data_IF_023758168768
#
_entry.id   IF_023758168768
#
_cell.length_a   1.000
_cell.length_b   1.000
_cell.length_c   1.000
_cell.angle_alpha   90.00
_cell.angle_beta   90.00
_cell.angle_gamma   90.00
#
_symmetry.space_group_name_H-M   'P 1'
#
loop_
_entity.id
_entity.type
_entity.pdbx_description
1 polymer ?
#
# COMPACT_ATOMS: atom_id res chain seq x y z
N UNK A 1 -22.16 25.11 -14.39
CA UNK A 1 -21.76 23.83 -14.31
C UNK A 1 -19.96 23.49 -13.52
N UNK A 2 -19.95 23.31 -12.40
CA UNK A 2 -18.24 23.06 -12.29
C UNK A 2 -18.23 21.56 -12.11
N UNK A 3 -16.79 21.37 -12.18
CA UNK A 3 -16.66 20.46 -12.36
C UNK A 3 -15.16 20.05 -11.29
N UNK A 4 -15.61 19.19 -10.72
CA UNK A 4 -14.42 18.93 -9.91
C UNK A 4 -14.13 17.37 -10.21
N UNK A 5 -12.57 16.77 -9.80
CA UNK A 5 -11.93 15.42 -9.99
C UNK A 5 -12.33 15.18 -8.27
N UNK A 6 -12.74 13.90 -7.61
CA UNK A 6 -13.34 13.29 -6.95
C UNK A 6 -12.16 13.07 -6.01
N UNK A 7 -12.27 13.32 -4.94
CA UNK A 7 -10.91 13.17 -3.89
C UNK A 7 -10.97 11.67 -4.01
N UNK A 8 -11.42 10.52 -4.36
CA UNK A 8 -11.53 8.99 -3.99
C UNK A 8 -12.07 8.84 -5.54
N UNK A 9 -11.93 7.52 -6.03
CA UNK A 9 -12.65 7.33 -6.71
C UNK A 9 -14.15 6.63 -5.89
N UNK A 10 -15.04 6.85 -6.90
CA UNK A 10 -16.75 6.42 -6.18
C UNK A 10 -16.61 7.56 -4.80
N UNK A 11 -15.96 8.78 -5.22
CA UNK A 11 -16.36 9.22 -3.46
C UNK A 11 -16.25 8.21 -2.20
N UNK A 12 -15.93 7.10 -2.50
CA UNK A 12 -15.04 7.03 -0.88
C UNK A 12 -14.14 6.20 -0.97
N UNK A 13 -13.83 6.82 0.56
CA UNK A 13 -12.49 6.73 1.25
C UNK A 13 -12.25 5.19 1.54
N UNK A 14 -10.98 5.29 0.92
CA UNK A 14 -10.22 3.90 0.30
C UNK A 14 -9.86 3.67 1.80
N UNK A 15 -10.10 2.17 2.13
CA UNK A 15 -9.30 1.65 3.52
C UNK A 15 -8.25 0.87 2.68
N UNK A 16 -7.00 0.56 3.56
CA UNK A 16 -5.50 -0.26 3.18
C UNK A 16 -4.76 -0.65 4.47
N UNK A 17 -4.54 -1.52 4.26
CA UNK A 17 -3.27 -2.59 5.79
C UNK A 17 -2.12 -2.66 4.52
N UNK A 18 -0.37 -1.39 5.55
CA UNK A 18 0.32 -2.40 5.27
C UNK A 18 0.93 -3.29 6.07
N UNK A 19 1.10 -4.55 5.75
CA UNK A 19 2.37 -5.68 6.49
C UNK A 19 3.61 -5.66 6.03
N UNK A 20 4.80 -4.89 6.99
CA UNK A 20 5.87 -4.66 6.90
C UNK A 20 6.47 -6.43 7.40
N UNK A 21 7.77 -5.86 7.60
CA UNK A 21 8.67 -6.69 8.08
C UNK A 21 8.16 -8.41 7.67
N UNK A 22 7.22 -9.12 6.58
CA UNK A 22 6.97 -10.13 6.12
C UNK A 22 8.37 -10.83 5.46
N UNK A 23 8.98 -12.29 5.26
CA UNK A 23 9.56 -12.34 4.70
C UNK A 23 9.36 -14.01 4.64
N UNK A 24 9.75 -14.69 2.94
CA UNK A 24 9.97 -16.65 3.47
C UNK A 24 10.08 -17.05 4.20
N UNK A 25 9.34 -17.43 5.15
CA UNK A 25 9.58 -18.43 6.25
C UNK A 25 10.06 -18.05 7.09
N UNK A 26 10.99 -17.12 7.09
CA UNK A 26 11.93 -16.76 8.24
C UNK A 26 11.27 -16.02 9.33
N UNK A 27 11.45 -15.30 10.59
CA UNK A 27 11.04 -14.73 11.52
C UNK A 27 12.35 -14.01 11.68
N UNK A 28 11.99 -12.51 10.50
CA UNK A 28 12.89 -11.32 10.70
C UNK A 28 13.62 -10.93 12.57
N UNK A 29 12.57 -11.23 13.13
CA UNK A 29 12.73 -10.28 14.35
C UNK A 29 13.58 -11.16 15.25
N UNK A 30 13.69 -12.75 14.92
CA UNK A 30 14.68 -13.48 15.61
C UNK A 30 16.01 -12.79 15.26
N UNK A 31 16.07 -13.06 14.41
CA UNK A 31 17.51 -12.66 13.76
C UNK A 31 18.07 -11.11 14.16
N UNK A 32 16.82 -10.50 13.80
CA UNK A 32 17.10 -8.93 14.41
C UNK A 32 17.54 -8.00 15.36
N UNK A 33 16.39 -8.73 16.51
CA UNK A 33 16.98 -8.75 18.18
C UNK A 33 18.45 -8.94 18.59
N UNK A 34 18.52 -10.67 17.62
CA UNK A 34 19.54 -11.06 18.37
C UNK A 34 21.10 -10.40 18.24
N UNK A 35 21.09 -10.06 17.05
CA UNK A 35 22.50 -9.27 16.00
C UNK A 35 22.25 -7.71 16.99
N UNK A 36 21.14 -7.15 16.46
CA UNK A 36 21.02 -5.32 17.15
C UNK A 36 21.56 -5.49 18.97
N UNK A 37 21.20 -6.62 19.82
CA UNK A 37 21.58 -6.34 20.86
C UNK A 37 22.99 -6.77 20.75
N UNK A 38 23.49 -6.87 20.16
CA UNK A 38 25.14 -7.11 20.03
C UNK A 38 25.76 -5.57 19.73
N UNK A 39 24.77 -4.45 19.29
CA UNK A 39 25.37 -3.22 18.67
C UNK A 39 24.78 -2.41 19.90
N UNK A 40 23.70 -2.20 20.37
CA UNK A 40 23.39 -1.63 21.05
C UNK A 40 23.47 -1.64 22.98
N UNK A 41 23.55 -2.82 22.87
CA UNK A 41 23.19 -3.51 24.16
C UNK A 41 22.08 -3.85 25.13
N UNK A 42 20.90 -3.44 24.33
CA UNK A 42 19.66 -3.59 24.53
C UNK A 42 19.72 -5.13 25.22
N UNK A 43 18.59 -5.65 25.95
CA UNK A 43 18.62 -7.04 26.61
C UNK A 43 17.08 -7.32 25.71
N UNK A 44 17.19 -7.15 24.67
CA UNK A 44 15.77 -7.88 23.85
C UNK A 44 15.84 -9.32 24.02
N UNK A 45 14.78 -9.91 24.32
CA UNK A 45 14.66 -11.94 24.16
C UNK A 45 14.33 -12.38 23.06
N UNK A 46 15.30 -12.10 22.53
CA UNK A 46 15.12 -13.29 21.02
C UNK A 46 15.03 -14.48 21.05
N UNK A 47 15.74 -15.20 22.12
CA UNK A 47 14.92 -16.23 22.49
C UNK A 47 13.41 -17.09 22.55
N UNK A 48 12.78 -16.10 23.01
CA UNK A 48 11.61 -16.39 23.30
C UNK A 48 10.70 -16.64 21.81
N UNK A 49 11.23 -15.69 20.84
CA UNK A 49 10.23 -15.81 19.49
C UNK A 49 10.85 -17.11 18.44
N UNK A 50 9.56 -17.26 17.57
CA UNK A 50 10.25 -18.82 16.98
C UNK A 50 10.75 -18.19 15.99
N UNK A 51 12.28 -19.08 15.20
CA UNK A 51 12.88 -18.89 14.21
C UNK A 51 12.06 -18.53 12.60
N UNK A 52 10.75 -19.31 12.98
CA UNK A 52 9.95 -19.01 11.65
C UNK A 52 8.63 -18.96 11.66
N UNK A 53 8.28 -17.95 10.77
CA UNK A 53 6.82 -18.33 10.47
C UNK A 53 6.42 -19.38 9.65
N UNK A 54 5.42 -19.87 10.35
CA UNK A 54 4.82 -21.27 9.72
C UNK A 54 3.76 -20.44 8.14
N UNK A 55 4.36 -21.25 7.11
CA UNK A 55 3.23 -21.20 5.81
C UNK A 55 1.61 -20.93 5.85
N UNK A 56 1.41 -21.62 7.01
CA UNK A 56 -0.20 -22.12 7.56
C UNK A 56 -0.81 -21.16 7.65
N UNK A 57 -0.02 -19.74 8.64
CA UNK A 57 -0.56 -19.05 8.87
C UNK A 57 -0.53 -17.62 8.43
N UNK A 58 0.38 -17.68 7.06
CA UNK A 58 0.20 -16.65 6.13
C UNK A 58 -0.87 -16.86 4.87
N UNK A 59 -0.84 -18.30 5.08
CA UNK A 59 -2.18 -18.50 4.56
C UNK A 59 -3.46 -18.39 4.82
N UNK A 60 -3.66 -18.52 6.11
CA UNK A 60 -5.10 -18.56 6.65
C UNK A 60 -5.57 -17.33 6.54
N UNK A 61 -4.00 -16.16 7.27
CA UNK A 61 -4.65 -14.61 6.59
C UNK A 61 -4.93 -14.29 5.26
N UNK A 62 -4.05 -14.88 3.99
CA UNK A 62 -4.51 -14.62 3.20
C UNK A 62 -5.83 -14.90 2.32
N UNK A 63 -6.59 -16.38 2.68
CA UNK A 63 -7.59 -16.94 2.46
C UNK A 63 -8.57 -16.07 3.34
N UNK A 64 -8.47 -15.50 4.73
CA UNK A 64 -9.15 -14.43 5.13
C UNK A 64 -9.56 -13.46 4.87
N UNK A 65 -8.54 -12.75 4.28
CA UNK A 65 -8.19 -11.36 3.27
C UNK A 65 -8.83 -11.87 2.69
N UNK A 66 -8.95 -12.40 1.53
CA UNK A 66 -9.65 -12.61 0.07
C UNK A 66 -10.99 -12.76 0.42
N UNK A 67 -11.57 -13.74 1.44
CA UNK A 67 -12.96 -13.66 1.79
C UNK A 67 -13.65 -12.44 2.26
N UNK A 68 -12.87 -11.73 2.95
CA UNK A 68 -13.71 -10.59 3.67
C UNK A 68 -13.27 -9.24 2.80
N UNK A 69 -12.48 -9.10 1.62
CA UNK A 69 -12.28 -8.55 0.34
C UNK A 69 -11.41 -7.34 1.21
N UNK A 70 -10.15 -7.58 1.83
CA UNK A 70 -9.67 -6.83 2.41
C UNK A 70 -8.17 -6.69 1.68
N UNK A 71 -7.69 -5.21 1.09
CA UNK A 71 -6.78 -5.50 0.12
C UNK A 71 -5.47 -4.41 0.96
N UNK A 72 -4.69 -4.28 1.11
CA UNK A 72 -3.14 -3.97 1.05
C UNK A 72 -2.54 -3.79 0.43
N UNK A 73 -0.91 -3.56 1.38
CA UNK A 73 0.33 -3.79 0.99
C UNK A 73 0.90 -5.23 1.88
N UNK A 74 1.99 -5.81 1.31
CA UNK A 74 2.38 -6.81 1.90
C UNK A 74 4.09 -6.90 1.62
N UNK A 75 4.98 -6.87 2.40
CA UNK A 75 6.30 -6.51 2.16
C UNK A 75 6.81 -8.14 1.87
N UNK A 76 8.01 -7.90 1.26
CA UNK A 76 8.53 -9.73 1.40
C UNK A 76 10.25 -8.89 1.44
N UNK A 77 10.84 -9.13 2.26
CA UNK A 77 12.52 -8.94 2.41
C UNK A 77 13.22 -9.59 1.44
N UNK A 78 13.57 -9.33 0.27
CA UNK A 78 14.50 -9.93 -0.76
C UNK A 78 15.88 -10.81 -0.38
N UNK A 79 16.21 -10.40 1.26
CA UNK A 79 17.64 -11.39 1.49
C UNK A 79 17.26 -10.74 3.01
N UNK A 80 16.07 -11.97 3.68
CA UNK A 80 15.73 -11.95 4.49
C UNK A 80 16.87 -12.25 5.95
N UNK A 81 17.11 -11.31 6.69
CA UNK A 81 18.53 -11.07 7.64
C UNK A 81 19.93 -11.49 7.28
N UNK A 82 19.82 -11.26 5.65
CA UNK A 82 21.43 -11.37 5.30
C UNK A 82 21.65 -12.83 4.79
N UNK A 83 20.61 -13.82 5.30
CA UNK A 83 20.77 -14.95 5.20
C UNK A 83 20.89 -16.07 3.80
N UNK A 84 20.64 -15.09 2.62
CA UNK A 84 20.84 -15.17 1.08
C UNK A 84 19.47 -14.76 0.52
N UNK A 85 19.30 -14.95 -1.02
CA UNK A 85 18.52 -14.49 -1.59
C UNK A 85 17.45 -15.38 -1.89
N UNK A 86 16.15 -14.82 -1.41
CA UNK A 86 14.85 -15.85 -2.02
C UNK A 86 15.04 -16.97 -3.66
N UNK A 87 15.50 -15.57 -4.18
CA UNK A 87 15.45 -16.24 -6.13
C UNK A 87 16.58 -17.64 -5.82
N UNK A 88 17.60 -17.64 -4.87
CA UNK A 88 18.49 -18.57 -5.16
C UNK A 88 18.02 -19.49 -4.07
N UNK A 89 16.93 -19.77 -3.45
CA UNK A 89 16.78 -20.49 -1.83
C UNK A 89 16.97 -19.75 -0.90
N UNK A 90 16.44 -20.02 0.24
CA UNK A 90 17.59 -20.08 1.79
C UNK A 90 18.30 -21.28 2.06
N UNK A 91 19.00 -21.47 2.85
CA UNK A 91 19.61 -22.45 3.38
C UNK A 91 19.08 -23.31 4.41
N UNK A 92 17.87 -22.72 5.13
CA UNK A 92 17.20 -22.68 6.37
C UNK A 92 16.25 -24.33 5.84
N UNK A 93 15.84 -23.53 4.49
CA UNK A 93 14.60 -24.80 4.20
C UNK A 93 15.01 -25.56 3.21
N UNK A 94 13.98 -26.56 2.98
CA UNK A 94 14.12 -27.09 1.43
C UNK A 94 13.57 -26.38 0.51
N UNK A 95 13.93 -26.95 -0.70
CA UNK A 95 13.46 -26.40 -2.32
C UNK A 95 12.25 -26.36 -2.04
N UNK A 96 11.18 -27.25 -1.41
CA UNK A 96 10.03 -28.05 -1.25
C UNK A 96 8.93 -27.27 -0.99
N UNK A 97 9.36 -26.58 0.39
CA UNK A 97 8.72 -25.71 1.44
C UNK A 97 9.04 -23.73 1.07
N UNK A 98 9.85 -23.72 0.17
CA UNK A 98 10.58 -22.54 -0.40
C UNK A 98 9.16 -21.84 -1.53
N UNK A 99 9.18 -23.02 -2.32
CA UNK A 99 8.31 -23.59 -3.73
C UNK A 99 7.31 -23.18 -3.63
N UNK A 100 6.58 -23.98 -1.89
CA UNK A 100 5.19 -24.28 -1.83
C UNK A 100 4.37 -22.82 -0.88
N UNK A 101 5.64 -21.84 -0.35
CA UNK A 101 5.08 -20.40 0.17
C UNK A 101 5.55 -19.29 -0.86
N UNK A 102 6.45 -19.48 -2.00
CA UNK A 102 6.10 -18.86 -2.94
C UNK A 102 4.98 -18.90 -3.75
N UNK A 103 4.11 -20.35 -3.93
CA UNK A 103 3.20 -20.32 -4.62
C UNK A 103 1.79 -19.97 -3.96
N UNK A 104 1.67 -20.58 -2.63
CA UNK A 104 0.38 -19.66 -1.92
C UNK A 104 0.73 -18.19 -2.24
N UNK A 105 1.82 -17.09 -1.99
CA UNK A 105 2.34 -16.05 -1.86
C UNK A 105 1.31 -15.76 -3.49
N UNK A 106 1.34 -15.97 -4.36
CA UNK A 106 1.20 -15.99 -5.79
C UNK A 106 -0.05 -15.81 -6.15
N UNK A 107 -1.10 -17.09 -4.98
CA UNK A 107 -2.19 -17.40 -4.77
C UNK A 107 -3.29 -16.64 -4.20
N UNK A 108 -2.77 -16.52 -2.84
CA UNK A 108 -3.57 -15.65 -1.74
C UNK A 108 -2.98 -14.30 -1.35
N UNK A 109 -2.16 -14.06 -1.70
CA UNK A 109 -1.63 -12.99 -0.71
C UNK A 109 -1.42 -11.74 -1.97
N UNK A 110 -0.94 -11.86 -3.67
CA UNK A 110 -1.47 -11.18 -4.36
C UNK A 110 -2.13 -10.85 -4.46
N UNK A 111 -3.44 -11.39 -5.07
CA UNK A 111 -4.92 -10.88 -5.18
C UNK A 111 -5.24 -9.78 -4.50
N UNK A 112 -4.83 -10.08 -3.43
CA UNK A 112 -5.33 -8.56 -2.58
C UNK A 112 -4.86 -7.42 -2.01
N UNK A 113 -3.45 -7.84 -2.13
CA UNK A 113 -2.08 -7.12 -2.04
C UNK A 113 -1.13 -6.98 -2.82
N UNK A 114 -0.49 -5.82 -2.69
CA UNK A 114 0.64 -4.97 -3.68
C UNK A 114 1.80 -5.77 -3.24
N UNK A 115 2.79 -6.23 -3.74
CA UNK A 115 4.09 -6.60 -3.28
C UNK A 115 5.02 -5.67 -2.90
N UNK A 116 5.90 -5.54 -2.02
CA UNK A 116 6.56 -4.41 -1.98
C UNK A 116 7.97 -4.99 -1.42
N UNK A 117 9.11 -5.06 -2.05
CA UNK A 117 10.38 -5.10 -1.00
C UNK A 117 10.45 -4.34 0.39
N UNK A 118 10.79 -4.32 1.07
CA UNK A 118 11.39 -3.66 2.19
C UNK A 118 12.84 -3.78 3.10
N UNK A 119 13.55 -2.76 1.80
CA UNK A 119 14.41 -3.16 1.08
C UNK A 119 15.48 -4.19 1.60
N UNK A 120 16.85 -4.45 1.48
CA UNK A 120 17.16 -5.32 0.95
C UNK A 120 17.02 -6.42 1.80
N UNK A 121 17.62 -6.66 2.95
CA UNK A 121 17.99 -7.46 4.07
C UNK A 121 17.21 -7.22 5.31
N UNK A 122 16.69 -5.56 5.79
CA UNK A 122 15.90 -5.68 6.63
C UNK A 122 17.25 -4.98 8.27
N UNK A 123 18.33 -5.72 7.86
CA UNK A 123 18.94 -5.86 8.97
C UNK A 123 20.34 -4.63 8.44
N UNK A 124 22.02 -5.74 7.81
CA UNK A 124 22.83 -4.92 7.14
C UNK A 124 22.94 -4.74 5.50
N UNK A 125 23.44 -3.74 5.46
CA UNK A 125 23.20 -3.13 3.84
C UNK A 125 24.67 -4.63 3.39
N UNK A 126 24.15 -4.75 1.76
CA UNK A 126 25.18 -5.71 1.29
C UNK A 126 25.96 -4.94 0.26
N UNK A 127 26.86 -5.69 -0.40
CA UNK A 127 27.46 -5.91 -1.43
C UNK A 127 26.47 -6.46 -3.12
N UNK A 128 26.40 -5.64 -3.85
CA UNK A 128 25.50 -5.83 -5.06
C UNK A 128 25.93 -6.87 -5.40
N UNK A 129 27.25 -7.16 -5.70
CA UNK A 129 27.06 -8.21 -6.64
C UNK A 129 27.42 -9.58 -5.49
N UNK A 130 27.39 -9.69 -4.86
CA UNK A 130 27.81 -11.24 -4.00
C UNK A 130 26.26 -11.37 -2.57
N UNK A 131 25.66 -10.10 -2.69
CA UNK A 131 24.63 -10.15 -1.72
C UNK A 131 24.72 -10.59 -0.02
N UNK A 132 26.43 -10.20 0.12
CA UNK A 132 26.74 -10.72 1.65
C UNK A 132 27.33 -9.42 2.33
N UNK A 133 26.53 -9.05 3.59
CA UNK A 133 26.93 -8.20 4.69
C UNK A 133 28.41 -7.55 4.11
N UNK A 134 28.36 -5.77 3.86
CA UNK A 134 29.70 -5.08 4.16
C UNK A 134 30.57 -5.32 4.88
N UNK A 135 31.87 -5.50 5.19
CA UNK A 135 32.31 -5.46 5.98
C UNK A 135 32.71 -4.45 7.17
N UNK A 136 32.24 -3.13 7.19
CA UNK A 136 31.98 -2.19 7.77
C UNK A 136 30.95 -2.47 8.68
N UNK A 137 29.73 -3.48 7.96
CA UNK A 137 28.86 -4.00 9.23
C UNK A 137 27.33 -2.59 9.21
N UNK A 138 27.59 -1.83 8.56
CA UNK A 138 26.52 -0.80 8.15
C UNK A 138 25.22 -1.38 8.34
N UNK A 139 24.37 -0.88 9.61
CA UNK A 139 22.92 -1.33 9.64
C UNK A 139 21.94 -0.24 8.48
N UNK A 140 20.59 -1.15 7.26
CA UNK A 140 20.12 -0.23 6.08
C UNK A 140 19.42 0.91 7.22
N UNK A 141 18.98 0.35 8.42
CA UNK A 141 17.58 1.27 8.95
C UNK A 141 18.15 2.32 9.72
N UNK A 142 19.65 2.13 10.10
CA UNK A 142 20.53 3.48 11.25
C UNK A 142 21.49 4.14 10.69
N UNK A 143 22.57 3.13 9.74
CA UNK A 143 23.59 4.08 9.61
C UNK A 143 23.25 4.09 8.38
N UNK A 144 22.48 3.61 7.59
CA UNK A 144 22.18 4.61 5.97
C UNK A 144 20.98 4.82 5.92
N UNK A 145 20.37 5.70 7.24
CA UNK A 145 19.22 6.08 7.19
C UNK A 145 19.00 7.29 5.82
N UNK A 146 20.20 8.40 6.55
CA UNK A 146 20.62 9.21 5.38
C UNK A 146 21.69 8.36 3.91
N UNK A 147 20.55 8.63 2.81
CA UNK A 147 21.37 8.08 1.93
C UNK A 147 22.27 9.15 1.22
N UNK A 148 23.14 8.82 0.52
CA UNK A 148 24.11 9.07 -0.08
C UNK A 148 24.09 10.00 -1.35
N UNK A 149 23.75 11.15 -1.71
CA UNK A 149 23.02 12.05 -2.66
C UNK A 149 23.83 12.26 -3.47
N UNK A 150 25.05 12.40 -3.49
CA UNK A 150 26.14 12.20 -4.55
C UNK A 150 26.19 11.16 -4.77
N UNK A 151 25.88 9.37 -4.76
CA UNK A 151 25.69 8.23 -5.25
C UNK A 151 24.44 7.74 -5.81
N UNK A 152 23.49 8.78 -6.62
CA UNK A 152 22.25 8.15 -7.06
C UNK A 152 22.15 7.09 -7.67
N UNK A 153 23.38 6.11 -8.07
CA UNK A 153 22.92 5.30 -9.14
C UNK A 153 23.65 4.02 -8.03
N UNK A 154 24.40 4.39 -6.98
CA UNK A 154 24.51 3.28 -5.95
C UNK A 154 23.36 2.85 -5.69
N UNK A 155 22.65 3.79 -4.88
CA UNK A 155 21.22 3.73 -3.98
C UNK A 155 19.78 2.79 -4.67
N UNK A 156 20.09 3.54 -6.43
CA UNK A 156 18.87 3.20 -7.08
C UNK A 156 19.52 1.64 -7.68
N UNK A 157 20.84 1.27 -7.80
CA UNK A 157 20.86 -0.19 -8.40
C UNK A 157 20.91 -0.95 -7.13
N UNK A 158 21.29 -0.51 -5.51
CA UNK A 158 20.51 -0.98 -4.64
C UNK A 158 19.27 -1.39 -4.30
N UNK A 159 18.47 -0.68 -4.40
CA UNK A 159 16.72 -0.91 -4.63
C UNK A 159 16.19 -1.18 -5.70
N UNK A 160 16.99 -1.46 -7.29
CA UNK A 160 16.44 -2.16 -8.44
C UNK A 160 16.66 -3.49 -8.39
N UNK A 161 18.27 -3.85 -7.54
CA UNK A 161 18.49 -5.34 -7.32
C UNK A 161 17.41 -6.30 -6.13
N UNK A 162 16.80 -5.09 -5.25
CA UNK A 162 15.73 -5.60 -4.17
C UNK A 162 14.37 -5.76 -4.88
N UNK A 163 14.39 -5.16 -5.79
CA UNK A 163 13.25 -5.15 -6.81
C UNK A 163 13.34 -6.25 -7.60
N UNK A 164 13.93 -6.44 -8.29
CA UNK A 164 14.49 -7.87 -8.90
C UNK A 164 14.74 -9.05 -8.72
N UNK A 165 15.06 -9.15 -7.40
CA UNK A 165 14.95 -10.63 -6.64
C UNK A 165 13.64 -11.05 -6.51
N UNK A 166 12.38 -10.04 -6.22
CA UNK A 166 10.88 -10.35 -5.70
C UNK A 166 10.75 -10.68 -7.25
N UNK A 167 10.48 -9.68 -8.34
CA UNK A 167 10.48 -10.01 -9.83
C UNK A 167 10.58 -11.29 -10.28
N UNK A 168 12.44 -11.79 -9.56
CA UNK A 168 12.45 -13.48 -9.82
C UNK A 168 11.76 -14.21 -9.77
N UNK A 169 10.90 -14.02 -8.54
CA UNK A 169 10.39 -15.13 -7.98
C UNK A 169 8.81 -14.69 -8.34
N UNK A 170 8.71 -14.22 -9.24
CA UNK A 170 7.01 -13.77 -9.27
C UNK A 170 6.34 -13.06 -8.24
N UNK A 171 6.95 -12.16 -7.72
CA UNK A 171 6.22 -11.55 -6.16
C UNK A 171 6.74 -9.95 -7.17
N UNK A 172 6.06 -9.39 -8.34
CA UNK A 172 6.39 -8.14 -8.89
C UNK A 172 6.14 -7.01 -8.41
N UNK A 173 6.92 -6.26 -7.83
CA UNK A 173 6.65 -5.42 -6.74
C UNK A 173 5.99 -4.03 -7.39
N UNK A 174 4.87 -4.09 -6.63
CA UNK A 174 4.11 -2.60 -7.21
C UNK A 174 4.55 -0.86 -6.37
N UNK A 175 5.34 -1.21 -5.54
CA UNK A 175 6.13 0.08 -4.41
C UNK A 175 6.78 -0.33 -4.01
N UNK A 176 7.94 0.49 -3.61
CA UNK A 176 8.93 -0.04 -2.42
C UNK A 176 8.47 0.48 -0.45
N UNK A 177 9.05 -0.06 -0.02
CA UNK A 177 9.11 -0.40 1.62
C UNK A 177 9.99 0.44 2.17
N UNK A 178 10.59 1.59 2.60
CA UNK A 178 11.55 1.80 3.82
C UNK A 178 11.78 1.39 5.26
N UNK A 179 12.39 0.54 5.26
CA UNK A 179 11.96 0.19 6.79
C UNK A 179 12.67 1.22 7.74
N UNK A 180 12.15 1.17 9.14
CA UNK A 180 13.38 2.29 10.19
C UNK A 180 13.43 3.61 9.76
N UNK A 181 14.59 4.12 9.62
CA UNK A 181 15.23 5.11 9.21
C UNK A 181 15.44 5.27 7.70
N UNK A 182 15.83 4.30 6.29
CA UNK A 182 16.39 4.42 5.74
C UNK A 182 15.44 5.35 4.59
N UNK A 183 16.27 5.77 4.06
CA UNK A 183 15.56 6.71 2.57
C UNK A 183 14.92 8.50 2.98
N UNK A 184 16.39 9.26 3.73
CA UNK A 184 16.29 10.46 3.86
C UNK A 184 17.11 10.92 2.83
N UNK A 185 17.34 11.90 2.18
CA UNK A 185 16.02 13.25 1.97
C UNK A 185 15.09 12.20 1.45
N UNK A 186 13.65 12.76 1.63
CA UNK A 186 12.67 11.99 1.34
C UNK A 186 12.58 12.39 -0.85
N UNK A 187 13.13 13.39 -1.09
CA UNK A 187 12.62 13.93 -2.73
C UNK A 187 14.06 12.64 -3.39
N UNK A 188 15.47 12.50 -2.81
CA UNK A 188 16.45 11.99 -3.18
C UNK A 188 15.29 10.33 -3.32
N UNK A 189 15.46 9.71 -2.63
CA UNK A 189 14.44 8.55 -2.52
C UNK A 189 13.51 8.15 -3.08
N UNK A 190 12.59 9.23 -3.10
CA UNK A 190 11.37 8.81 -4.20
C UNK A 190 12.21 8.60 -5.50
N UNK A 191 13.02 9.69 -6.29
CA UNK A 191 13.39 9.71 -7.26
C UNK A 191 14.23 8.37 -7.52
N UNK A 192 14.95 7.73 -6.84
CA UNK A 192 15.66 6.76 -6.52
C UNK A 192 14.79 5.54 -6.72
N UNK A 193 13.85 5.20 -5.94
CA UNK A 193 13.00 4.46 -6.05
C UNK A 193 11.74 3.88 -7.24
N UNK A 194 11.47 5.26 -7.79
CA UNK A 194 10.74 5.37 -9.12
C UNK A 194 11.59 4.82 -10.31
N UNK A 195 13.09 5.41 -10.28
CA UNK A 195 13.88 5.10 -11.29
C UNK A 195 13.84 3.56 -11.06
N UNK A 196 14.23 2.75 -10.01
CA UNK A 196 14.33 1.55 -9.97
C UNK A 196 13.30 0.89 -10.24
N UNK A 197 12.08 0.74 -9.90
CA UNK A 197 10.60 0.37 -9.71
C UNK A 197 10.26 0.22 -11.38
N UNK A 198 10.93 1.32 -12.21
CA UNK A 198 10.60 1.71 -13.76
C UNK A 198 11.45 0.61 -14.67
N UNK A 199 12.69 0.47 -13.85
CA UNK A 199 13.71 -0.58 -14.60
C UNK A 199 13.48 -1.97 -14.36
N UNK A 200 13.00 -2.17 -13.49
CA UNK A 200 12.41 -3.90 -13.17
C UNK A 200 11.17 -3.90 -13.47
N UNK A 201 9.99 -3.08 -13.26
CA UNK A 201 8.61 -3.47 -13.95
C UNK A 201 8.20 -2.65 -15.40
N UNK A 202 8.28 -1.57 -15.63
CA UNK A 202 8.02 -0.69 -16.07
C UNK A 202 6.48 0.19 -15.62
N UNK A 203 6.34 -0.28 -14.44
CA UNK A 203 5.34 -0.06 -13.69
C UNK A 203 5.43 2.06 -14.23
N UNK A 204 4.54 2.36 -14.89
CA UNK A 204 4.12 4.52 -14.40
C UNK A 204 4.32 4.98 -13.95
N UNK A 205 3.76 4.58 -12.80
CA UNK A 205 3.15 4.77 -11.43
C UNK A 205 3.42 4.23 -10.19
N UNK A 206 4.14 3.85 -9.54
CA UNK A 206 5.00 3.18 -8.66
C UNK A 206 4.49 3.92 -7.04
N UNK A 207 4.62 3.42 -5.92
CA UNK A 207 4.82 4.05 -5.19
C UNK A 207 5.57 3.88 -3.73
N UNK A 208 5.81 4.35 -3.31
CA UNK A 208 6.89 4.14 -1.95
C UNK A 208 5.97 3.72 -0.43
N UNK A 209 6.05 3.41 0.09
CA UNK A 209 5.63 3.60 1.49
C UNK A 209 7.13 4.19 3.31
N UNK A 210 6.95 5.36 3.71
CA UNK A 210 7.89 5.70 4.88
C UNK A 210 7.16 6.48 6.42
N UNK A 211 6.20 6.83 5.66
CA UNK A 211 5.56 8.07 6.42
C UNK A 211 4.57 7.41 7.34
N UNK A 212 4.54 7.73 8.41
CA UNK A 212 3.21 7.56 9.22
C UNK A 212 2.53 8.69 10.06
N UNK A 213 1.58 9.39 9.54
CA UNK A 213 0.53 10.42 10.39
C UNK A 213 0.09 10.05 11.12
N UNK A 214 0.35 10.01 12.74
CA UNK A 214 -0.63 9.89 13.68
C UNK A 214 -1.63 10.60 14.11
N UNK A 215 -1.82 11.73 13.72
CA UNK A 215 -2.75 12.69 13.81
C UNK A 215 -2.72 13.63 12.73
N UNK A 216 -3.85 14.41 12.64
CA UNK A 216 -4.00 15.28 11.70
C UNK A 216 -4.97 14.54 10.04
N UNK A 217 -4.91 15.24 9.16
CA UNK A 217 -5.60 15.46 8.32
C UNK A 217 -4.33 14.00 6.83
N UNK A 218 -4.56 13.25 6.34
CA UNK A 218 -3.82 12.36 5.70
C UNK A 218 -3.87 12.79 4.50
N UNK A 219 -2.62 13.14 3.63
CA UNK A 219 -2.14 13.29 2.17
C UNK A 219 -1.77 11.98 1.24
N UNK A 220 -1.95 12.00 0.17
CA UNK A 220 -1.71 11.40 -0.66
C UNK A 220 -0.42 12.04 -1.85
N UNK A 221 0.52 12.02 -1.67
CA UNK A 221 1.60 12.63 -2.09
C UNK A 221 2.12 12.15 -3.89
N UNK A 222 2.24 13.27 -4.36
CA UNK A 222 2.72 13.08 -6.00
C UNK A 222 3.94 13.60 -6.32
N UNK A 223 5.35 12.24 -6.62
CA UNK A 223 6.42 12.61 -6.68
C UNK A 223 6.78 13.09 -7.95
N UNK A 224 7.55 13.93 -8.51
CA UNK A 224 8.13 13.93 -9.71
C UNK A 224 6.54 13.38 -11.22
N UNK A 225 5.53 14.08 -11.02
CA UNK A 225 4.89 14.16 -11.98
C UNK A 225 5.04 14.88 -13.33
N UNK A 226 5.11 13.64 -14.48
CA UNK A 226 5.33 13.88 -15.65
C UNK A 226 4.31 13.73 -16.73
N UNK A 227 3.15 14.58 -17.08
CA UNK A 227 1.93 14.61 -18.02
C UNK A 227 2.15 14.55 -19.13
N UNK A 228 3.52 14.44 -19.58
CA UNK A 228 3.78 13.93 -21.05
C UNK A 228 4.24 12.72 -21.11
N UNK A 229 4.59 12.16 -20.09
CA UNK A 229 5.27 10.38 -20.41
C UNK A 229 3.91 9.64 -19.19
N UNK A 230 2.86 10.53 -18.89
CA UNK A 230 1.69 10.06 -17.73
C UNK A 230 2.56 9.00 -16.42
N UNK A 231 4.04 9.53 -15.95
CA UNK A 231 4.59 8.97 -14.92
C UNK A 231 4.89 10.26 -13.74
N UNK A 232 4.42 9.26 -12.70
CA UNK A 232 4.65 9.86 -11.58
C UNK A 232 4.96 8.59 -10.24
N UNK A 233 5.79 9.13 -9.30
CA UNK A 233 5.85 8.44 -8.01
C UNK A 233 4.90 8.71 -6.79
N UNK A 234 4.00 7.68 -6.53
CA UNK A 234 3.13 8.32 -5.40
C UNK A 234 3.44 8.04 -4.38
N UNK A 235 2.94 8.67 -2.88
CA UNK A 235 3.65 7.82 -1.66
C UNK A 235 1.98 7.66 -0.86
N UNK A 236 2.72 6.44 -0.04
CA UNK A 236 1.13 6.53 0.92
C UNK A 236 1.41 6.39 2.31
N UNK A 237 0.73 6.91 2.64
CA UNK A 237 0.98 7.06 4.38
C UNK A 237 0.15 6.59 5.71
N UNK A 238 0.61 5.90 6.61
CA UNK A 238 -0.04 5.22 7.02
C UNK A 238 -0.72 6.36 8.40
N UNK A 239 -2.09 5.92 8.69
CA UNK A 239 -2.82 6.80 9.51
C UNK A 239 -2.66 6.53 11.00
N UNK A 240 -2.29 4.81 11.57
CA UNK A 240 -2.16 4.16 12.37
C UNK A 240 -0.89 4.43 12.95
N UNK A 241 -0.50 4.01 14.38
CA UNK A 241 0.62 3.19 14.84
C UNK A 241 0.07 1.39 14.48
N UNK A 242 1.49 0.98 14.81
CA UNK A 242 1.21 -0.64 14.62
C UNK A 242 0.62 -0.95 17.10
N UNK A 243 -0.85 -1.25 16.55
CA UNK A 243 -1.27 -1.73 17.93
C UNK A 243 -1.96 -2.99 17.57
N UNK A 244 -0.97 -4.02 16.97
CA UNK A 244 -1.09 -5.27 16.51
C UNK A 244 -0.16 -6.31 17.04
N UNK A 245 0.56 -5.62 18.05
CA UNK A 245 1.86 -6.33 18.64
C UNK A 245 2.64 -5.97 18.49
N UNK A 246 3.23 -4.64 17.77
CA UNK A 246 4.09 -4.09 17.13
C UNK A 246 5.33 -4.90 16.26
N UNK A 247 6.28 -4.32 16.21
CA UNK A 247 7.35 -4.45 14.99
C UNK A 247 8.48 -5.93 15.94
N UNK A 248 8.45 -5.76 17.75
CA UNK A 248 9.06 -6.58 18.81
C UNK A 248 8.06 -7.84 18.96
N UNK A 249 7.23 -7.96 18.19
CA UNK A 249 6.33 -9.31 18.92
C UNK A 249 5.81 -8.83 20.61
N UNK A 250 6.02 -8.19 21.21
CA UNK A 250 5.83 -7.88 22.95
C UNK A 250 5.03 -6.81 23.16
N UNK A 251 4.64 -5.97 22.09
CA UNK A 251 3.92 -4.96 22.17
C UNK A 251 2.54 -5.32 22.43
N UNK A 252 1.74 -4.66 22.95
CA UNK A 252 0.51 -4.17 23.61
C UNK A 252 -0.56 -4.30 22.10
N UNK A 253 -1.97 -5.21 22.30
CA UNK A 253 -2.85 -5.39 21.34
C UNK A 253 -3.79 -4.36 21.58
N UNK A 254 -4.96 -3.46 21.07
CA UNK A 254 -5.53 -2.48 21.44
C UNK A 254 -6.22 -2.31 20.41
N UNK A 255 -7.96 -3.07 19.98
CA UNK A 255 -8.69 -2.69 18.72
C UNK A 255 -9.48 -1.45 18.86
N UNK A 256 -9.44 -0.87 19.74
CA UNK A 256 -10.02 0.23 20.32
C UNK A 256 -9.17 1.16 20.06
N UNK A 257 -8.02 1.62 20.00
CA UNK A 257 -7.20 2.54 19.73
C UNK A 257 -7.59 2.71 17.78
N UNK A 258 -8.05 1.88 17.25
CA UNK A 258 -8.23 2.20 15.88
C UNK A 258 -9.47 2.04 15.76
N UNK A 259 -10.52 1.78 16.19
CA UNK A 259 -12.11 1.85 16.19
C UNK A 259 -12.40 1.17 17.45
N UNK A 260 -13.29 2.11 18.52
CA UNK A 260 -13.63 1.56 19.31
C UNK A 260 -15.12 0.82 19.37
N UNK A 261 -15.47 -0.09 20.24
CA UNK A 261 -16.35 -1.05 20.52
C UNK A 261 -18.05 -0.18 19.81
N UNK A 262 -18.34 1.13 20.43
CA UNK A 262 -19.38 1.99 19.91
C UNK A 262 -19.01 2.54 18.39
N UNK A 263 -18.00 2.09 17.56
CA UNK A 263 -17.38 2.73 16.41
C UNK A 263 -17.52 4.03 16.16
N UNK A 264 -17.45 5.09 16.74
CA UNK A 264 -17.46 6.29 16.83
C UNK A 264 -16.01 6.81 17.37
N UNK A 265 -14.86 6.26 18.66
CA UNK A 265 -14.11 6.49 19.22
C UNK A 265 -12.95 6.06 17.85
N UNK A 266 -11.77 6.25 18.43
CA UNK A 266 -10.63 5.39 17.83
C UNK A 266 -10.13 6.53 16.38
N UNK A 267 -8.57 6.20 16.01
CA UNK A 267 -8.04 6.83 14.54
C UNK A 267 -9.02 6.36 13.60
N UNK A 268 -9.36 5.49 13.21
CA UNK A 268 -10.18 5.16 11.79
C UNK A 268 -11.38 6.00 11.76
N UNK A 269 -12.38 6.43 12.12
CA UNK A 269 -13.51 6.70 12.47
C UNK A 269 -13.04 8.58 12.01
N UNK A 270 -12.27 9.12 12.52
CA UNK A 270 -12.06 10.54 12.38
C UNK A 270 -11.01 10.52 11.12
N UNK A 271 -10.53 9.71 10.43
CA UNK A 271 -9.67 9.96 9.44
C UNK A 271 -10.86 9.32 8.52
N UNK A 272 -11.51 8.59 8.25
CA UNK A 272 -12.96 8.15 7.53
C UNK A 272 -13.63 9.48 7.23
N UNK A 273 -14.74 9.73 8.38
CA UNK A 273 -15.24 11.33 8.54
C UNK A 273 -14.93 12.35 8.16
N UNK A 274 -13.21 12.48 8.07
CA UNK A 274 -12.61 13.53 7.45
C UNK A 274 -12.14 13.20 6.01
N UNK A 275 -13.01 12.40 4.98
CA UNK A 275 -12.39 11.92 4.07
C UNK A 275 -10.75 11.65 3.45
N UNK A 276 -9.88 11.13 4.46
CA UNK A 276 -8.90 11.01 4.57
C UNK A 276 -8.35 9.63 4.01
N UNK A 277 -7.44 8.79 3.43
CA UNK A 277 -7.01 7.16 3.29
C UNK A 277 -6.90 6.57 4.79
N UNK A 278 -7.43 6.08 5.21
CA UNK A 278 -8.10 5.13 6.01
C UNK A 278 -6.40 3.75 5.85
N UNK A 279 -5.58 4.37 6.30
CA UNK A 279 -4.32 3.50 5.78
C UNK A 279 -3.89 2.88 7.14
N UNK A 280 -3.83 1.60 7.63
CA UNK A 280 -3.15 0.81 8.86
C UNK A 280 -1.93 0.56 8.48
N UNK A 281 -0.97 0.51 9.61
CA UNK A 281 0.26 0.02 10.21
C UNK A 281 0.20 -1.68 10.38
N UNK A 282 1.21 -2.66 10.11
CA UNK A 282 1.20 -3.67 11.04
C UNK A 282 2.29 -4.64 10.85
N UNK A 283 2.89 -4.80 11.78
CA UNK A 283 4.61 -5.73 11.56
C UNK A 283 4.59 -7.18 11.53
N UNK A 284 4.68 -8.31 11.03
CA UNK A 284 4.55 -9.43 10.41
C UNK A 284 4.55 -10.06 11.95
N UNK A 285 5.76 -9.79 12.69
CA UNK A 285 6.12 -10.54 13.83
C UNK A 285 4.74 -10.07 14.83
N UNK A 286 4.45 -8.85 15.33
CA UNK A 286 3.42 -8.51 15.89
C UNK A 286 2.20 -9.32 16.19
N UNK A 287 1.78 -9.46 14.54
CA UNK A 287 0.81 -9.81 14.01
C UNK A 287 0.65 -11.08 14.64
N UNK A 288 1.20 -12.09 13.82
CA UNK A 288 1.71 -13.24 14.28
C UNK A 288 1.53 -13.49 15.92
N UNK A 289 2.38 -13.09 16.39
CA UNK A 289 2.48 -12.93 18.20
C UNK A 289 3.39 -13.97 18.27
N UNK A 290 3.81 -14.24 19.44
CA UNK A 290 5.10 -14.51 20.14
C UNK A 290 5.14 -16.58 19.62
N UNK A 291 4.11 -17.44 19.32
CA UNK A 291 3.75 -18.26 18.72
C UNK A 291 2.11 -18.98 17.99
N UNK A 292 2.67 -19.63 17.53
CA UNK A 292 1.27 -20.05 16.75
C UNK A 292 -0.07 -19.82 17.61
N UNK A 293 -0.51 -20.29 18.81
CA UNK A 293 -0.85 -20.20 19.32
C UNK A 293 -1.33 -18.69 20.25
N UNK A 294 -0.54 -17.74 19.82
CA UNK A 294 -0.85 -16.44 20.16
C UNK A 294 -1.36 -15.50 19.09
N UNK A 295 -1.04 -14.98 18.16
CA UNK A 295 -2.39 -14.33 17.47
C UNK A 295 -3.10 -13.09 17.56
N UNK A 296 -2.34 -12.74 18.45
CA UNK A 296 -3.32 -12.00 19.16
C UNK A 296 -3.58 -10.09 17.82
N UNK A 297 -2.69 -10.45 17.27
CA UNK A 297 -2.97 -9.15 16.41
C UNK A 297 -3.68 -9.64 15.49
N UNK A 298 -3.54 -10.58 14.78
CA UNK A 298 -4.35 -11.49 13.71
C UNK A 298 -5.49 -11.43 14.18
N UNK A 299 -5.77 -11.66 15.47
CA UNK A 299 -7.66 -11.62 16.51
C UNK A 299 -8.05 -9.84 16.07
N UNK A 300 -7.02 -9.60 16.65
CA UNK A 300 -7.77 -7.79 16.63
C UNK A 300 -7.66 -7.20 15.44
N UNK A 301 -6.94 -7.53 14.82
CA UNK A 301 -7.37 -7.01 13.06
C UNK A 301 -8.76 -7.40 12.84
N UNK A 302 -8.90 -9.01 12.72
CA UNK A 302 -10.39 -9.35 12.29
C UNK A 302 -11.14 -8.73 13.02
N UNK A 303 -11.23 -7.82 14.47
CA UNK A 303 -12.22 -7.47 14.69
C UNK A 303 -12.07 -5.93 14.59
N UNK A 304 -11.48 -5.26 14.27
CA UNK A 304 -11.23 -3.82 13.70
C UNK A 304 -12.10 -4.26 11.86
N UNK A 305 -11.39 -4.99 11.45
CA UNK A 305 -12.55 -5.20 9.67
C UNK A 305 -13.84 -5.82 10.27
N UNK A 306 -14.47 -6.20 11.28
CA UNK A 306 -15.75 -5.98 12.03
C UNK A 306 -16.57 -4.87 12.28
N UNK A 307 -15.99 -4.31 12.90
CA UNK A 307 -15.89 -3.17 13.02
C UNK A 307 -16.20 -1.49 11.97
N UNK A 308 -15.56 -1.59 11.05
CA UNK A 308 -15.29 -1.09 9.91
C UNK A 308 -16.69 -1.90 9.19
N UNK A 309 -16.66 -3.02 8.84
CA UNK A 309 -18.42 -3.47 8.01
C UNK A 309 -19.39 -2.98 8.57
N UNK A 310 -19.35 -3.06 10.05
CA UNK A 310 -19.85 -2.54 10.76
C UNK A 310 -20.80 -0.88 10.98
N UNK A 311 -19.65 -0.33 10.96
CA UNK A 311 -19.80 1.57 10.86
C UNK A 311 -19.93 1.71 9.15
N UNK A 312 -20.59 0.80 8.05
CA UNK A 312 -20.22 0.80 6.80
C UNK A 312 -21.43 -0.29 6.20
N UNK A 313 -22.52 -0.56 6.84
CA UNK A 313 -23.10 -2.01 6.85
C UNK A 313 -23.28 -1.81 5.20
N UNK A 314 -23.52 -0.58 4.14
CA UNK A 314 -24.08 -0.74 3.02
C UNK A 314 -22.90 -0.40 2.05
N UNK A 315 -21.47 -0.20 2.65
CA UNK A 315 -20.20 0.07 1.85
C UNK A 315 -20.61 1.44 1.03
N UNK A 316 -21.49 2.83 1.80
CA UNK A 316 -21.77 3.75 0.87
C UNK A 316 -20.63 4.77 0.90
N UNK A 317 -19.51 4.36 2.13
CA UNK A 317 -18.74 5.23 2.40
C UNK A 317 -17.30 4.83 2.36
N UNK A 318 -17.22 3.41 2.33
CA UNK A 318 -15.49 3.17 2.51
C UNK A 318 -15.17 2.45 1.40
N UNK A 319 -14.48 1.87 0.96
CA UNK A 319 -14.24 0.63 0.30
C UNK A 319 -12.38 0.27 0.24
N UNK A 320 -12.32 -0.97 0.52
CA UNK A 320 -10.85 -1.82 0.59
C UNK A 320 -9.75 -1.32 -0.90
N UNK A 321 -8.90 -1.08 -0.64
CA UNK A 321 -7.87 -0.94 -1.93
C UNK A 321 -6.99 -1.33 -1.51
N UNK A 322 -5.56 -1.40 -2.37
CA UNK A 322 -4.91 -1.87 -2.21
C UNK A 322 -3.69 -0.36 -2.35
N UNK A 323 -2.52 -0.31 -1.66
CA UNK A 323 -1.68 0.74 -2.40
C UNK A 323 -1.37 1.63 -3.02
N UNK A 324 -1.06 0.78 -4.15
CA UNK A 324 -1.24 1.32 -5.74
C UNK A 324 -2.24 1.99 -6.48
N UNK A 325 -3.38 1.03 -6.25
CA UNK A 325 -4.86 1.64 -6.33
C UNK A 325 -4.95 3.26 -5.75
N UNK A 326 -4.91 2.98 -4.61
CA UNK A 326 -4.47 4.59 -3.78
C UNK A 326 -4.05 5.58 -4.57
N UNK A 327 -2.80 5.34 -4.34
CA UNK A 327 -1.95 6.46 -5.14
C UNK A 327 -2.04 6.62 -6.68
N UNK A 328 -2.28 5.58 -7.56
CA UNK A 328 -2.43 5.87 -8.57
C UNK A 328 -3.64 7.07 -9.11
N UNK A 329 -4.58 6.32 -8.36
CA UNK A 329 -5.70 7.45 -8.55
C UNK A 329 -5.21 9.15 -7.69
N UNK A 330 -4.54 8.88 -6.94
CA UNK A 330 -4.13 10.24 -6.73
C UNK A 330 -2.88 11.06 -7.98
N UNK A 331 -1.96 10.14 -8.58
CA UNK A 331 -1.47 10.60 -9.70
C UNK A 331 -2.34 10.60 -10.97
N UNK A 332 -3.30 10.47 -10.73
CA UNK A 332 -4.39 10.72 -12.08
C UNK A 332 -4.90 12.05 -12.23
N UNK A 333 -5.68 12.17 -10.37
CA UNK A 333 -5.99 13.55 -10.18
C UNK A 333 -5.07 14.78 -10.16
N UNK A 334 -4.03 13.88 -10.08
CA UNK A 334 -2.92 15.26 -10.06
C UNK A 334 -2.63 16.04 -11.58
N UNK A 335 -2.35 14.83 -12.07
CA UNK A 335 -2.08 15.05 -13.50
C UNK A 335 -3.13 15.42 -14.57
N UNK A 336 -4.41 15.20 -14.18
CA UNK A 336 -5.40 15.16 -15.27
C UNK A 336 -6.22 17.11 -14.93
N UNK A 337 -6.86 17.28 -16.43
CA UNK A 337 -7.00 18.23 -16.76
C UNK A 337 -8.75 18.11 -17.25
N UNK A 338 -9.17 19.48 -17.08
CA UNK A 338 -10.74 19.23 -17.69
C UNK A 338 -10.99 20.37 -17.90
N UNK A 339 -11.61 20.87 -18.93
CA UNK A 339 -12.27 22.18 -19.78
C UNK A 339 -13.70 22.10 -19.73
N UNK A 340 -14.70 22.38 -19.61
CA UNK A 340 -15.80 22.76 -19.80
C UNK A 340 -16.19 24.00 -20.88
N UNK A 341 -17.13 23.08 -21.82
CA UNK A 341 -17.80 24.40 -22.75
C UNK A 341 -18.92 23.71 -23.18
N UNK A 342 -19.88 24.74 -22.80
CA UNK A 342 -21.47 24.41 -22.76
C UNK A 342 -21.74 23.50 -21.67
N UNK A 343 -22.20 22.27 -22.57
CA UNK A 343 -22.67 21.28 -22.43
C UNK A 343 -21.73 20.03 -21.87
N UNK A 344 -20.48 20.43 -22.28
CA UNK A 344 -19.88 19.27 -22.60
C UNK A 344 -18.23 19.28 -21.56
N UNK A 345 -17.71 18.48 -21.39
CA UNK A 345 -16.80 18.38 -20.34
C UNK A 345 -15.61 17.57 -21.03
N UNK A 346 -14.27 17.87 -21.64
CA UNK A 346 -13.19 17.51 -22.55
C UNK A 346 -12.00 17.16 -21.46
N UNK A 347 -12.17 16.20 -20.92
CA UNK A 347 -10.96 16.03 -20.37
C UNK A 347 -9.25 15.27 -20.95
N UNK A 348 -8.20 15.82 -19.91
CA UNK A 348 -7.17 15.06 -20.75
C UNK A 348 -6.42 14.32 -19.08
N UNK A 349 -6.34 12.87 -19.46
CA UNK A 349 -5.72 12.39 -18.38
C UNK A 349 -4.22 11.67 -18.68
N UNK A 350 -3.46 12.12 -18.40
CA UNK A 350 -2.51 11.34 -18.46
C UNK A 350 -1.90 10.26 -18.09
N UNK A 351 -2.11 9.93 -16.56
CA UNK A 351 -2.61 8.72 -16.50
C UNK A 351 -4.16 8.54 -15.58
N UNK A 352 -4.23 7.71 -16.68
CA UNK A 352 -5.78 6.70 -16.40
C UNK A 352 -6.05 6.06 -15.24
N UNK A 353 -7.19 5.62 -14.85
CA UNK A 353 -7.70 4.74 -13.24
C UNK A 353 -8.63 4.46 -13.62
N UNK A 354 -9.17 2.89 -13.19
CA UNK A 354 -10.31 2.52 -13.28
C UNK A 354 -10.89 3.88 -12.23
N UNK A 355 -12.55 3.56 -12.60
CA UNK A 355 -13.74 4.41 -11.62
C UNK A 355 -13.04 5.95 -11.48
N UNK A 356 -12.82 6.33 -12.41
CA UNK A 356 -12.70 7.95 -12.46
C UNK A 356 -14.05 8.67 -11.89
N UNK A 357 -13.51 9.57 -11.18
CA UNK A 357 -14.68 10.39 -10.93
C UNK A 357 -15.06 11.86 -10.97
N UNK A 358 -15.86 12.36 -11.26
CA UNK A 358 -16.39 13.57 -11.34
C UNK A 358 -17.17 14.34 -10.50
N UNK A 359 -17.06 15.11 -9.89
CA UNK A 359 -18.28 16.16 -9.00
C UNK A 359 -18.61 16.79 -10.00
N UNK A 360 -20.10 16.98 -10.21
CA UNK A 360 -20.71 17.96 -11.21
C UNK A 360 -21.60 18.58 -10.28
N UNK A 361 -20.94 20.22 -10.32
CA UNK A 361 -22.58 20.96 -9.06
C UNK A 361 -22.88 22.05 -10.38
N UNK A 362 -23.71 22.79 -9.34
CA UNK A 362 -24.76 23.80 -10.79
C UNK A 362 -24.85 23.13 -11.92
N UNK A 363 -25.86 21.84 -11.92
CA UNK A 363 -26.25 21.25 -13.04
C UNK A 363 -27.34 20.50 -12.93
N UNK A 364 -28.39 21.01 -13.75
CA UNK A 364 -30.01 19.89 -13.10
C UNK A 364 -29.78 18.82 -14.42
N UNK A 365 -28.78 17.60 -14.24
CA UNK A 365 -28.72 16.64 -14.95
C UNK A 365 -29.35 15.76 -15.00
N UNK A 366 -30.28 15.53 -16.38
CA UNK A 366 -31.03 14.20 -16.48
C UNK A 366 -30.29 13.07 -16.74
N UNK A 367 -29.15 13.29 -17.81
CA UNK A 367 -28.42 12.03 -18.72
C UNK A 367 -26.93 12.64 -18.53
N UNK A 368 -25.87 11.53 -18.82
CA UNK A 368 -24.53 11.93 -19.35
C UNK A 368 -24.04 10.97 -20.04
N UNK A 369 -23.19 11.47 -21.06
CA UNK A 369 -22.50 10.12 -22.09
C UNK A 369 -21.34 10.47 -22.13
N UNK A 370 -20.53 8.85 -21.85
CA UNK A 370 -18.45 9.55 -21.98
C UNK A 370 -18.11 8.47 -23.25
N UNK A 371 -17.76 9.49 -24.13
CA UNK A 371 -17.16 9.07 -25.52
C UNK A 371 -18.51 8.67 -25.92
N UNK A 372 -19.46 9.33 -26.12
CA UNK A 372 -20.77 8.98 -26.62
C UNK A 372 -21.76 7.85 -26.21
N UNK A 373 -21.12 7.04 -24.96
CA UNK A 373 -21.94 5.82 -24.41
C UNK A 373 -22.47 6.63 -22.85
N UNK A 374 -23.89 6.48 -23.36
CA UNK A 374 -24.91 6.43 -22.33
C UNK A 374 -24.68 6.33 -20.51
N UNK A 375 -24.21 6.71 -19.78
CA UNK A 375 -24.05 5.94 -18.50
C UNK A 375 -26.06 5.99 -17.68
N UNK A 376 -25.89 4.80 -16.74
CA UNK A 376 -26.80 4.68 -15.72
C UNK A 376 -27.14 5.49 -15.08
N UNK A 377 -27.91 5.67 -14.36
CA UNK A 377 -28.18 6.35 -13.13
C UNK A 377 -28.65 5.54 -11.77
N UNK A 378 -27.70 5.46 -10.85
CA UNK A 378 -27.54 4.87 -9.48
C UNK A 378 -28.46 5.04 -8.64
N UNK A 379 -29.39 4.02 -8.42
CA UNK A 379 -30.89 4.80 -7.55
C UNK A 379 -29.91 5.12 -6.06
N UNK A 380 -28.56 4.68 -6.31
CA UNK A 380 -28.39 4.86 -4.24
C UNK A 380 -26.40 4.74 -4.08
N UNK A 381 -26.13 5.43 -3.31
CA UNK A 381 -24.43 5.53 -3.00
C UNK A 381 -24.28 4.14 -3.12
N UNK A 382 -24.77 3.35 -2.28
CA UNK A 382 -24.17 1.87 -2.74
C UNK A 382 -23.94 1.24 -4.11
N UNK A 383 -25.04 1.44 -5.12
CA UNK A 383 -24.88 1.28 -6.19
C UNK A 383 -24.13 1.87 -7.39
N UNK A 384 -23.84 3.12 -6.96
CA UNK A 384 -22.68 4.14 -7.73
C UNK A 384 -21.70 3.38 -7.86
N UNK A 385 -21.11 3.05 -8.78
CA UNK A 385 -20.09 2.51 -9.70
C UNK A 385 -19.69 2.69 -10.89
N UNK A 386 -18.56 2.31 -11.77
CA UNK A 386 -18.42 2.61 -12.55
C UNK A 386 -19.39 2.52 -13.99
N UNK A 387 -19.33 3.42 -14.74
CA UNK A 387 -20.66 3.60 -15.96
C UNK A 387 -21.83 4.11 -15.43
N UNK A 388 -21.74 4.72 -14.08
CA UNK A 388 -22.89 5.34 -13.56
C UNK A 388 -22.49 6.77 -13.11
N UNK A 389 -24.05 7.14 -13.12
CA UNK A 389 -23.77 8.73 -12.18
C UNK A 389 -24.93 8.78 -11.50
N UNK A 390 -24.78 9.52 -10.05
CA UNK A 390 -25.09 9.15 -8.75
C UNK A 390 -25.48 10.68 -8.45
N UNK A 391 -27.04 11.05 -8.42
CA UNK A 391 -27.22 12.34 -7.61
C UNK A 391 -27.24 12.25 -5.63
N UNK A 392 -26.78 13.21 -5.02
CA UNK A 392 -26.91 13.40 -4.03
C UNK A 392 -26.59 15.14 -3.86
N UNK A 393 -27.74 15.23 -3.16
CA UNK A 393 -28.04 16.72 -2.72
C UNK A 393 -27.87 17.11 -3.77
N UNK A 394 -27.32 18.58 -4.07
CA UNK A 394 -26.78 19.40 -5.45
C UNK A 394 -25.40 18.85 -6.53
N UNK A 395 -25.22 18.22 -5.68
CA UNK A 395 -23.45 17.37 -6.30
C UNK A 395 -24.23 15.80 -7.12
N UNK A 396 -23.65 15.80 -8.53
CA UNK A 396 -23.89 14.39 -9.41
C UNK A 396 -22.40 13.90 -9.61
N UNK A 397 -22.09 12.98 -8.91
CA UNK A 397 -21.41 11.66 -9.37
C UNK A 397 -21.22 11.13 -10.64
N UNK A 398 -20.31 10.93 -11.50
CA UNK A 398 -20.10 10.40 -12.58
C UNK A 398 -18.86 9.58 -12.13
N UNK A 399 -18.96 8.23 -12.73
CA UNK A 399 -18.20 7.52 -12.56
C UNK A 399 -17.63 6.45 -13.64
N UNK A 400 -16.59 6.33 -14.51
CA UNK A 400 -16.38 5.64 -15.63
C UNK A 400 -14.92 5.22 -15.89
N UNK A 401 -14.90 4.40 -16.62
CA UNK A 401 -13.24 3.58 -16.58
C UNK A 401 -13.19 4.26 -18.18
N UNK A 402 -11.69 5.28 -18.15
CA UNK A 402 -11.38 5.91 -19.19
C UNK A 402 -10.46 5.09 -20.48
N UNK A 403 -10.86 4.78 -21.37
CA UNK A 403 -10.46 4.17 -22.01
C UNK A 403 -8.93 4.23 -23.34
N UNK A 404 -9.25 6.02 -23.56
CA UNK A 404 -7.56 7.24 -23.42
C UNK A 404 -7.41 8.36 -23.16
N UNK A 405 -6.38 9.00 -23.07
CA UNK A 405 -6.33 10.18 -21.76
C UNK A 405 -7.00 10.98 -22.63
N UNK A 406 -7.21 10.93 -23.72
CA UNK A 406 -8.79 12.56 -23.74
C UNK A 406 -9.88 11.44 -23.98
N UNK A 407 -10.93 12.48 -22.90
CA UNK A 407 -12.05 11.71 -22.78
C UNK A 407 -13.27 12.77 -23.09
N UNK A 408 -14.70 13.16 -23.57
CA UNK A 408 -16.15 13.53 -23.81
C UNK A 408 -16.56 13.12 -22.78
N UNK A 409 -16.71 14.04 -22.06
CA UNK A 409 -18.65 13.69 -21.87
C UNK A 409 -19.51 15.10 -22.34
N UNK A 410 -20.54 14.15 -22.57
CA UNK A 410 -21.84 15.12 -22.74
C UNK A 410 -23.05 15.10 -21.99
N UNK A 411 -23.37 16.06 -21.60
CA UNK A 411 -24.49 16.20 -19.84
C UNK A 411 -25.93 16.63 -20.93
N UNK A 412 -26.37 16.19 -20.87
CA UNK A 412 -28.17 16.17 -20.92
C UNK A 412 -28.68 17.17 -19.69
N UNK A 413 -28.81 18.51 -19.27
CA UNK A 413 -29.48 19.00 -18.66
C UNK A 413 -31.08 19.02 -19.23
N UNK A 414 -31.82 19.65 -17.93
CA UNK A 414 -33.05 20.40 -17.89
C UNK A 414 -33.12 21.91 -18.35
#
# INVERSE_FOLDING_TARGET
MQVEIARHALDRVPLSIIFDDSTMLVNLNYFFMRDRNLVDGENRRWEDVPVVHPESFVREFGEWCLENGVKGKYSVVPCPAALGRIDHGLPLFSQAQQDSWLHMCREVIMPSFDITPEMMTHTYVVDLETCRPLESGIWEQYDWDELPTDQEELVTDYITLACRILDNVGLTPAGVTSPGGFGRPLPFYAKCAQTALQRVTGNATPYFFKRIAGDGPIETPVWYPDADTGTAMGEIIACTGDWTGSWTGYGEVDADRYITADLEGGRLPAVIDAGGPAVLISHWQGFYGLHNDDRRGFRAFKKVVGRLRERDTRGERTQWRTCSEITRYACAREMATATVTDNTIALDLPVRTPEFTLALSDVDLVGVAVDGVPLDRAGSRAAFRTNTFYRENDTTFVAFDPQSREVNLTIDSL
#
